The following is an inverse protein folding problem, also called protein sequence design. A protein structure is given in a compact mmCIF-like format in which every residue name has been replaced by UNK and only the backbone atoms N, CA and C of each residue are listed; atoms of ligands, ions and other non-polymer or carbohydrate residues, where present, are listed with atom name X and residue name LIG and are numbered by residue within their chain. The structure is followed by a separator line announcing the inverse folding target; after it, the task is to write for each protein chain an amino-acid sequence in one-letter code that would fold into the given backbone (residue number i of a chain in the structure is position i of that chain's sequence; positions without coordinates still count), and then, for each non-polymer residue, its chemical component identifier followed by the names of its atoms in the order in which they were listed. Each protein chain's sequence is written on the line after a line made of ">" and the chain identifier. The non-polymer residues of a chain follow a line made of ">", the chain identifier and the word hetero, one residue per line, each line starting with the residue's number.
data_IF_181785932309
#
_entry.id   IF_181785932309
#
_cell.length_a   1.000
_cell.length_b   1.000
_cell.length_c   1.000
_cell.angle_alpha   90.00
_cell.angle_beta   90.00
_cell.angle_gamma   90.00
#
_symmetry.space_group_name_H-M   'P 1'
#
loop_
_entity.id
_entity.type
_entity.pdbx_description
1 polymer ?
#
# COMPACT_ATOMS: atom_id res chain seq x y z
N UNK A 1 -9.46 -15.62 15.04
CA UNK A 1 -8.14 -15.19 13.94
C UNK A 1 -8.08 -13.84 13.81
N UNK A 2 -6.84 -13.46 13.50
CA UNK A 2 -6.56 -11.75 13.27
C UNK A 2 -6.55 -11.00 11.92
N UNK A 3 -6.70 -10.29 11.04
CA UNK A 3 -6.55 -9.94 9.93
C UNK A 3 -5.74 -8.77 10.16
N UNK A 4 -4.35 -8.78 9.49
CA UNK A 4 -3.85 -7.37 9.44
C UNK A 4 -3.90 -6.72 8.31
N UNK A 5 -3.95 -5.28 8.30
CA UNK A 5 -4.62 -4.21 7.17
C UNK A 5 -3.37 -3.38 6.90
N UNK A 6 -2.69 -3.02 5.68
CA UNK A 6 -2.28 -1.90 5.72
C UNK A 6 -2.34 -1.36 4.55
N UNK A 7 -1.61 -0.38 4.00
CA UNK A 7 -1.46 0.31 2.54
C UNK A 7 -0.27 0.34 2.35
N UNK A 8 -0.20 0.74 0.90
CA UNK A 8 0.90 1.54 -0.28
C UNK A 8 0.80 2.24 -0.80
N UNK A 9 1.78 3.62 -0.71
CA UNK A 9 1.48 5.19 -1.74
C UNK A 9 0.20 5.92 -1.26
N UNK A 10 -0.16 5.98 -0.32
CA UNK A 10 -0.51 7.05 0.66
C UNK A 10 -0.12 8.51 -0.11
N UNK A 11 0.86 8.81 0.21
CA UNK A 11 1.61 9.90 -0.02
C UNK A 11 2.52 9.83 -1.60
N UNK A 12 2.18 9.24 -2.11
CA UNK A 12 3.23 9.42 -3.45
C UNK A 12 2.28 10.49 -4.69
N UNK A 13 2.65 10.91 -5.35
CA UNK A 13 2.39 11.78 -6.15
C UNK A 13 1.69 11.63 -7.73
N UNK A 14 1.91 10.33 -7.65
CA UNK A 14 1.52 9.61 -8.90
C UNK A 14 1.02 8.45 -8.52
N UNK A 15 0.34 7.36 -9.24
CA UNK A 15 -0.17 6.25 -9.25
C UNK A 15 -1.02 5.67 -8.12
N UNK A 16 -1.45 4.38 -8.11
CA UNK A 16 -2.05 3.76 -7.21
C UNK A 16 -2.07 3.91 -6.18
N UNK A 17 -2.82 3.36 -5.10
CA UNK A 17 -2.96 3.09 -3.60
C UNK A 17 -3.61 1.99 -3.81
N UNK A 18 -2.42 0.88 -3.04
CA UNK A 18 -2.52 -0.53 -2.91
C UNK A 18 -3.12 -0.69 -1.20
N UNK A 19 -3.65 -1.46 -1.03
CA UNK A 19 -4.31 -2.37 -0.02
C UNK A 19 -4.16 -3.40 0.17
N UNK A 20 -3.32 -3.44 1.25
CA UNK A 20 -3.89 -5.29 1.61
C UNK A 20 -4.24 -5.84 3.10
N UNK A 21 -4.72 -6.63 2.84
CA UNK A 21 -4.97 -7.51 4.43
C UNK A 21 -4.60 -9.17 4.44
N UNK A 22 -4.29 -9.01 5.35
CA UNK A 22 -3.81 -10.93 5.24
C UNK A 22 -3.83 -11.31 7.09
N UNK A 23 -4.17 -12.89 6.83
CA UNK A 23 -4.42 -13.16 8.14
C UNK A 23 -3.53 -14.46 7.75
N UNK A 24 -2.19 -14.40 8.13
CA UNK A 24 -1.45 -15.76 8.84
C UNK A 24 -2.37 -16.97 9.22
N UNK A 25 -1.58 -18.19 8.36
CA UNK A 25 -2.46 -19.50 8.33
C UNK A 25 -0.97 -20.27 9.74
N UNK A 26 0.15 -19.60 9.93
CA UNK A 26 0.94 -19.77 10.40
C UNK A 26 1.97 -18.91 10.87
N UNK A 27 2.33 -18.69 11.80
CA UNK A 27 3.76 -17.88 12.09
C UNK A 27 4.80 -17.81 10.73
N UNK A 28 5.41 -16.47 11.07
CA UNK A 28 6.68 -16.28 9.64
C UNK A 28 7.60 -15.81 10.92
N UNK A 29 8.60 -15.93 11.20
CA UNK A 29 9.53 -15.13 12.18
C UNK A 29 10.07 -14.22 11.40
N UNK A 30 10.27 -14.47 10.01
CA UNK A 30 11.18 -13.29 9.26
C UNK A 30 10.41 -11.64 9.50
N UNK A 31 8.70 -11.64 9.78
CA UNK A 31 8.19 -10.69 9.28
C UNK A 31 8.55 -9.41 10.56
N UNK A 32 9.05 -9.74 12.01
CA UNK A 32 9.44 -8.94 13.28
C UNK A 32 10.36 -7.63 12.55
N UNK A 33 11.02 -8.00 11.76
CA UNK A 33 12.43 -6.90 11.15
C UNK A 33 11.92 -6.76 9.93
N UNK A 34 10.62 -6.96 9.04
CA UNK A 34 10.10 -6.34 7.85
C UNK A 34 10.76 -5.01 7.10
N UNK A 35 10.69 -4.07 8.26
CA UNK A 35 10.99 -2.49 7.84
C UNK A 35 12.25 -2.21 7.22
N UNK A 36 13.36 -3.52 7.61
CA UNK A 36 14.67 -3.38 7.80
C UNK A 36 15.16 -4.15 6.85
N UNK A 37 14.18 -4.91 5.88
CA UNK A 37 14.58 -5.89 4.88
C UNK A 37 15.03 -5.40 3.50
N UNK A 38 15.96 -5.86 3.07
CA UNK A 38 16.44 -5.62 1.67
C UNK A 38 15.11 -6.18 0.38
N UNK A 39 15.00 -5.15 -0.99
CA UNK A 39 14.08 -5.28 -1.52
C UNK A 39 13.73 -7.11 -2.29
N UNK A 40 15.32 -7.10 -2.36
CA UNK A 40 15.44 -8.91 -2.45
C UNK A 40 14.48 -10.04 -1.45
N UNK A 41 14.39 -9.38 -0.04
CA UNK A 41 13.89 -10.09 1.32
C UNK A 41 12.81 -9.84 0.97
N UNK A 42 12.63 -8.76 0.74
CA UNK A 42 11.34 -8.33 1.09
C UNK A 42 10.12 -8.77 -0.08
N UNK A 43 10.97 -9.16 -1.28
CA UNK A 43 10.31 -10.26 -2.49
C UNK A 43 9.72 -11.51 -2.00
N UNK A 44 11.22 -12.09 -1.29
CA UNK A 44 10.90 -13.54 -1.04
C UNK A 44 9.54 -13.64 0.19
N UNK A 45 9.69 -12.95 0.94
CA UNK A 45 8.76 -12.93 2.06
C UNK A 45 7.39 -12.71 1.38
N UNK A 46 7.20 -11.84 0.42
CA UNK A 46 6.10 -11.78 -0.08
C UNK A 46 5.33 -12.91 -0.41
N UNK A 47 6.69 -14.10 -1.16
CA UNK A 47 6.36 -15.00 -1.72
C UNK A 47 5.79 -16.10 -1.21
N UNK A 48 6.37 -16.19 0.35
CA UNK A 48 5.87 -17.24 1.71
C UNK A 48 4.72 -16.41 2.16
N UNK A 49 4.54 -15.05 2.40
CA UNK A 49 3.09 -14.48 2.56
C UNK A 49 1.86 -15.16 2.19
N UNK A 50 2.35 -15.28 0.42
CA UNK A 50 1.08 -15.88 -0.09
C UNK A 50 0.66 -17.43 -0.03
N UNK A 51 1.89 -17.76 -0.33
CA UNK A 51 1.63 -19.52 0.52
C UNK A 51 1.01 -19.97 1.16
N UNK A 52 0.98 -18.82 2.67
CA UNK A 52 1.03 -19.45 4.08
C UNK A 52 -0.27 -18.45 4.64
N UNK A 53 -0.74 -17.86 3.81
CA UNK A 53 -2.02 -16.69 4.40
C UNK A 53 -2.89 -16.91 3.66
N UNK A 54 -4.51 -16.52 4.07
CA UNK A 54 -5.36 -15.47 3.45
C UNK A 54 -5.34 -14.39 3.07
N UNK A 55 -5.46 -13.86 2.22
CA UNK A 55 -4.93 -12.89 2.24
C UNK A 55 -5.55 -11.97 0.91
N UNK A 56 -6.10 -10.42 0.57
CA UNK A 56 -6.36 -9.54 -0.29
C UNK A 56 -5.47 -8.69 -0.53
N UNK A 57 -5.43 -8.68 -1.97
CA UNK A 57 -4.94 -7.00 -2.84
C UNK A 57 -5.45 -6.69 -3.58
N UNK A 58 -5.73 -4.96 -3.79
CA UNK A 58 -6.20 -4.47 -4.72
C UNK A 58 -5.71 -2.86 -4.27
N UNK A 59 -6.37 -2.29 -5.64
CA UNK A 59 -6.01 -0.84 -5.81
C UNK A 59 -6.89 0.19 -6.51
N UNK A 60 -6.61 1.47 -5.60
CA UNK A 60 -7.62 2.39 -6.16
C UNK A 60 -6.52 3.25 -7.27
N UNK A 61 -7.02 3.29 -8.39
CA UNK A 61 -6.12 4.19 -9.44
C UNK A 61 -6.44 5.49 -8.88
N UNK A 62 -5.33 6.44 -9.39
CA UNK A 62 -5.13 7.76 -9.18
C UNK A 62 -6.25 8.74 -9.72
N UNK A 63 -6.85 8.65 -10.66
CA UNK A 63 -8.27 8.64 -11.28
C UNK A 63 -9.27 8.52 -10.00
N UNK A 64 -9.66 7.62 -9.61
CA UNK A 64 -10.22 7.50 -8.25
C UNK A 64 -9.73 8.30 -6.79
N UNK A 65 -8.61 8.45 -6.60
CA UNK A 65 -7.83 8.96 -5.64
C UNK A 65 -8.90 10.39 -6.31
N UNK A 66 -8.23 10.93 -7.08
CA UNK A 66 -8.66 12.37 -7.69
C UNK A 66 -9.95 12.73 -7.94
N UNK A 67 -10.72 11.75 -8.22
CA UNK A 67 -12.40 12.02 -7.86
C UNK A 67 -12.89 11.79 -6.33
N UNK A 68 -12.74 10.92 -6.09
CA UNK A 68 -13.49 10.50 -4.40
C UNK A 68 -12.61 10.95 -3.53
N UNK A 69 -11.24 11.24 -3.27
CA UNK A 69 -10.21 11.69 -2.11
C UNK A 69 -9.28 10.54 -1.60
N UNK A 70 -8.43 10.66 -1.39
CA UNK A 70 -7.49 9.50 -0.93
C UNK A 70 -8.38 8.87 1.09
N UNK A 71 -8.90 9.94 1.26
CA UNK A 71 -9.72 9.33 2.47
C UNK A 71 -11.18 8.70 2.30
N UNK A 72 -11.93 8.59 1.40
CA UNK A 72 -12.80 7.85 0.71
C UNK A 72 -12.22 6.76 0.49
N UNK A 73 -11.42 6.99 -0.31
CA UNK A 73 -10.65 5.34 -0.99
C UNK A 73 -10.30 4.24 -0.14
N UNK A 74 -9.81 5.22 1.20
CA UNK A 74 -8.87 4.22 2.65
C UNK A 74 -10.56 4.00 3.04
N UNK A 75 -11.49 4.19 3.07
CA UNK A 75 -12.56 4.38 4.42
C UNK A 75 -13.22 2.61 2.98
N UNK A 76 -13.57 3.18 1.61
CA UNK A 76 -14.17 2.02 0.97
C UNK A 76 -13.16 0.81 0.79
N UNK A 77 -11.71 0.90 0.86
CA UNK A 77 -11.01 -0.20 1.07
C UNK A 77 -10.93 -0.59 2.33
N UNK A 78 -11.07 -0.31 3.16
CA UNK A 78 -11.74 -1.22 4.55
C UNK A 78 -13.18 -1.33 4.51
N UNK A 79 -13.50 -1.05 4.02
CA UNK A 79 -15.40 -1.43 3.82
C UNK A 79 -14.91 -2.82 3.18
N UNK A 80 -14.13 -2.90 2.13
CA UNK A 80 -14.18 -3.86 1.19
C UNK A 80 -13.42 -4.97 1.95
N UNK A 81 -12.40 -4.82 2.80
CA UNK A 81 -11.53 -5.47 3.49
C UNK A 81 -12.83 -6.16 4.71
N UNK A 82 -13.00 -5.90 5.09
CA UNK A 82 -14.31 -6.10 6.43
C UNK A 82 -15.44 -6.80 5.72
N UNK A 83 -16.42 -6.85 4.15
CA UNK A 83 -17.11 -7.53 4.21
C UNK A 83 -16.23 -9.04 3.74
N UNK A 84 -15.12 -9.06 3.18
CA UNK A 84 -14.09 -10.01 2.84
C UNK A 84 -14.38 -11.40 3.95
N UNK A 85 -13.67 -10.22 5.44
CA UNK A 85 -13.38 -11.25 6.26
C UNK A 85 -14.03 -10.69 7.34
N UNK A 86 -15.35 -11.14 7.29
CA UNK A 86 -16.39 -11.00 8.13
C UNK A 86 -16.18 -11.30 9.40
N UNK A 87 -15.86 -12.25 9.68
CA UNK A 87 -15.95 -12.86 11.66
C UNK A 87 -14.46 -13.12 12.14
N UNK A 88 -13.08 -11.95 11.48
CA UNK A 88 -12.55 -12.10 11.89
C UNK A 88 -12.18 -10.94 12.54
N UNK A 89 -11.60 -10.64 13.44
CA UNK A 89 -11.32 -9.58 14.09
C UNK A 89 -9.79 -8.35 13.04
N UNK A 90 -10.03 -7.18 12.87
CA UNK A 90 -9.12 -6.66 12.05
C UNK A 90 -8.66 -5.52 12.42
N UNK A 91 -7.91 -5.47 12.21
CA UNK A 91 -6.32 -4.37 12.55
C UNK A 91 -5.65 -3.42 11.25
N UNK A 92 -6.17 -2.21 11.65
CA UNK A 92 -4.94 -1.66 10.50
C UNK A 92 -4.10 -0.87 10.75
N UNK A 93 -2.88 -0.28 10.05
CA UNK A 93 -2.18 0.27 10.38
C UNK A 93 -2.33 1.87 10.48
N UNK A 94 -2.58 2.75 11.13
CA UNK A 94 -3.01 4.04 11.12
C UNK A 94 -3.56 4.53 12.41
N UNK A 95 -3.90 5.87 12.05
CA UNK A 95 -4.50 6.83 13.63
C UNK A 95 -6.12 6.86 13.52
N UNK A 96 -6.76 6.13 12.02
CA UNK A 96 -8.19 6.05 12.24
C UNK A 96 -8.27 5.16 11.09
N UNK A 97 -9.46 4.88 11.20
CA UNK A 97 -10.73 3.65 11.04
C UNK A 97 -11.58 4.24 9.60
N UNK A 98 -11.43 5.40 9.88
CA UNK A 98 -12.40 5.84 8.59
C UNK A 98 -13.51 5.92 8.77
N UNK A 99 -14.09 5.74 10.25
CA UNK A 99 -15.52 5.23 10.51
C UNK A 99 -16.07 3.95 10.23
N UNK A 100 -15.56 2.73 9.87
CA UNK A 100 -16.10 1.52 9.33
C UNK A 100 -15.54 0.87 10.76
N UNK A 101 -17.03 0.48 10.80
CA UNK A 101 -17.51 -0.36 11.85
C UNK A 101 -16.69 -1.56 12.05
N UNK A 102 -16.31 -2.29 12.98
CA UNK A 102 -15.62 -3.59 12.77
C UNK A 102 -14.49 -3.48 12.51
N UNK A 103 -13.56 -2.49 12.40
CA UNK A 103 -12.53 -2.49 12.07
C UNK A 103 -11.62 -1.54 12.90
N UNK A 104 -10.21 -2.42 13.74
CA UNK A 104 -9.94 -1.43 14.57
C UNK A 104 -8.66 -1.24 13.92
N UNK A 105 -8.22 0.61 14.19
CA UNK A 105 -6.94 1.08 13.76
C UNK A 105 -5.79 1.10 15.35
N UNK A 106 -4.37 0.74 14.72
CA UNK A 106 -3.53 0.90 15.62
C UNK A 106 -2.50 1.53 15.12
N UNK A 107 -2.19 2.89 15.59
CA UNK A 107 -0.42 3.19 15.32
C UNK A 107 0.64 2.70 15.08
N UNK A 108 1.49 2.30 14.35
CA UNK A 108 2.44 1.49 13.89
C UNK A 108 2.69 -0.15 14.30
N UNK A 109 1.46 -0.57 13.80
CA UNK A 109 0.85 -2.15 13.96
C UNK A 109 1.60 -3.04 13.26
N UNK A 110 2.12 -2.59 12.14
CA UNK A 110 3.18 -3.47 11.36
C UNK A 110 4.51 -3.68 12.14
N UNK A 111 4.52 -2.89 13.04
CA UNK A 111 6.07 -3.30 13.68
C UNK A 111 5.75 -4.06 14.84
N UNK A 112 4.58 -4.31 15.35
CA UNK A 112 3.61 -5.06 16.46
C UNK A 112 3.07 -6.20 16.22
N UNK A 113 2.18 -6.43 15.18
CA UNK A 113 1.49 -7.77 14.98
C UNK A 113 1.98 -7.57 13.65
N UNK A 114 2.87 -9.50 13.42
CA UNK A 114 2.46 -9.82 12.23
C UNK A 114 1.67 -9.97 11.25
N UNK A 115 0.60 -10.12 11.58
CA UNK A 115 -0.42 -9.87 10.04
C UNK A 115 -0.82 -8.29 9.85
N UNK A 116 -0.62 -7.57 10.39
CA UNK A 116 -0.12 -6.25 9.69
C UNK A 116 1.19 -5.93 8.74
N UNK A 117 2.54 -6.49 9.50
CA UNK A 117 3.60 -6.36 8.96
C UNK A 117 3.65 -7.27 7.71
N UNK A 118 2.70 -8.73 7.53
CA UNK A 118 2.31 -9.36 6.24
C UNK A 118 1.76 -8.32 5.18
N UNK A 119 1.10 -7.72 5.70
CA UNK A 119 0.12 -6.71 4.79
C UNK A 119 0.69 -5.86 4.09
N UNK A 120 1.36 -4.83 5.16
CA UNK A 120 2.56 -4.05 4.09
C UNK A 120 2.94 -4.60 3.36
N UNK A 121 4.13 -5.65 3.88
CA UNK A 121 4.84 -6.40 2.84
C UNK A 121 4.08 -6.58 1.02
N UNK A 122 2.41 -7.25 1.18
CA UNK A 122 1.90 -7.51 0.23
C UNK A 122 1.24 -6.06 -0.42
N UNK A 123 1.11 -4.86 0.28
CA UNK A 123 0.65 -3.98 -0.09
C UNK A 123 1.59 -3.04 -1.16
N UNK A 124 3.25 -3.08 -0.34
CA UNK A 124 4.27 -2.20 -1.20
C UNK A 124 5.32 -3.27 -1.61
N UNK A 125 4.97 -4.39 -2.09
CA UNK A 125 5.76 -5.60 -2.71
C UNK A 125 4.33 -5.08 -4.08
N UNK A 126 3.35 -5.45 -4.18
CA UNK A 126 2.88 -4.97 -4.96
C UNK A 126 3.03 -3.60 -5.87
N UNK A 127 2.47 -2.98 -5.22
CA UNK A 127 2.41 -1.23 -5.84
C UNK A 127 3.89 -1.08 -6.07
N UNK A 128 4.96 -1.37 -5.70
CA UNK A 128 6.68 -1.48 -6.40
C UNK A 128 6.57 -1.72 -7.63
N UNK A 129 6.11 -3.37 -7.76
CA UNK A 129 5.99 -3.57 -9.37
C UNK A 129 5.42 -3.39 -9.99
N UNK A 130 4.28 -2.52 -9.30
CA UNK A 130 3.36 -2.00 -10.53
C UNK A 130 3.81 -0.57 -11.06
N UNK A 131 5.09 0.00 -10.08
CA UNK A 131 5.46 1.34 -10.34
C UNK A 131 7.12 1.12 -11.59
N UNK A 132 7.72 0.27 -11.40
CA UNK A 132 8.42 -0.27 -12.10
C UNK A 132 7.90 -0.46 -13.31
N UNK A 133 6.65 -0.97 -13.44
CA UNK A 133 6.09 -1.55 -15.03
C UNK A 133 6.12 -0.19 -15.39
N UNK A 134 4.90 0.99 -14.60
CA UNK A 134 4.73 2.21 -15.20
C UNK A 134 6.10 2.94 -15.81
N UNK A 135 7.45 2.67 -14.87
CA UNK A 135 8.72 3.43 -15.74
C UNK A 135 8.90 3.10 -16.78
N UNK A 136 8.96 2.12 -17.03
CA UNK A 136 9.27 1.71 -18.22
C UNK A 136 7.91 2.61 -19.89
N UNK A 137 6.92 2.93 -19.56
CA UNK A 137 5.91 3.96 -20.18
C UNK A 137 6.45 5.51 -20.20
N UNK A 138 6.73 5.54 -18.81
CA UNK A 138 7.14 7.20 -18.34
C UNK A 138 8.12 7.29 -17.65
N UNK A 139 9.40 7.32 -18.76
CA UNK A 139 11.03 7.16 -18.07
C UNK A 139 11.22 8.38 -17.86
N UNK A 140 11.03 9.18 -17.94
CA UNK A 140 11.76 10.69 -18.03
C UNK A 140 11.29 11.22 -16.18
N UNK A 141 10.35 10.39 -15.65
CA UNK A 141 9.64 10.42 -14.29
C UNK A 141 10.67 9.91 -13.59
N UNK A 142 11.48 8.62 -13.70
CA UNK A 142 12.11 7.86 -12.63
C UNK A 142 11.26 7.37 -11.90
N UNK A 143 9.86 6.72 -11.98
CA UNK A 143 9.30 5.59 -11.17
C UNK A 143 9.36 4.79 -10.27
N UNK A 144 10.80 4.19 -10.76
CA UNK A 144 11.27 2.93 -11.00
C UNK A 144 12.26 3.28 -9.51
N UNK A 145 12.85 4.19 -9.42
CA UNK A 145 14.15 4.89 -8.10
C UNK A 145 12.96 4.88 -6.90
N UNK A 146 12.46 6.32 -6.84
CA UNK A 146 11.28 6.92 -5.86
C UNK A 146 10.20 6.34 -5.93
N UNK A 147 9.23 5.49 -6.86
CA UNK A 147 7.95 4.77 -6.37
C UNK A 147 6.92 6.14 -6.62
N UNK A 148 7.35 7.00 -7.38
CA UNK A 148 6.30 8.61 -7.84
C UNK A 148 5.79 9.01 -5.82
N UNK A 149 7.26 8.72 -4.74
CA UNK A 149 6.83 9.69 -4.40
C UNK A 149 7.62 10.89 -4.18
N UNK A 150 6.94 12.17 -3.08
CA UNK A 150 7.61 13.57 -3.93
C UNK A 150 8.94 14.25 -3.32
N UNK A 151 9.73 12.99 -3.93
CA UNK A 151 10.76 13.55 -3.65
C UNK A 151 11.60 14.75 -4.46
N UNK A 152 12.57 15.39 -4.68
CA UNK A 152 13.34 16.26 -5.46
C UNK A 152 13.19 15.84 -6.59
N UNK A 153 14.06 14.72 -6.62
CA UNK A 153 13.66 14.30 -8.66
C UNK A 153 12.93 14.38 -9.20
N UNK A 154 11.87 13.58 -8.11
CA UNK A 154 10.41 13.77 -9.13
C UNK A 154 9.32 15.19 -9.36
N UNK A 155 9.73 15.96 -8.45
CA UNK A 155 9.09 17.56 -7.97
C UNK A 155 9.86 18.04 -9.54
N UNK A 156 11.47 17.76 -9.89
CA UNK A 156 12.14 18.62 -10.63
C UNK A 156 11.47 18.02 -11.86
N UNK A 157 11.18 16.33 -11.94
CA UNK A 157 10.56 15.75 -13.39
C UNK A 157 9.26 16.36 -13.67
N UNK A 158 8.93 16.24 -12.64
CA UNK A 158 7.23 17.37 -12.98
C UNK A 158 7.33 18.65 -13.61
N UNK A 159 8.38 19.60 -12.94
CA UNK A 159 8.60 21.12 -13.55
C UNK A 159 8.69 20.96 -14.59
N UNK A 160 9.93 19.94 -15.51
CA UNK A 160 10.28 20.25 -16.17
C UNK A 160 9.42 19.36 -17.46
N UNK A 161 8.84 18.41 -17.05
CA UNK A 161 8.10 17.68 -18.29
C UNK A 161 6.44 17.44 -18.14
N UNK A 162 6.15 18.23 -17.42
CA UNK A 162 4.35 18.74 -16.39
C UNK A 162 4.02 17.29 -15.74
N UNK A 163 2.93 17.34 -15.46
CA UNK A 163 2.02 15.86 -15.21
C UNK A 163 1.64 15.04 -15.91
N UNK A 164 2.21 13.96 -15.80
CA UNK A 164 1.63 12.63 -16.74
C UNK A 164 0.08 12.15 -16.39
N UNK A 165 -0.50 11.45 -17.14
CA UNK A 165 -1.75 10.51 -16.59
C UNK A 165 -1.57 9.61 -15.40
N UNK A 166 -0.45 9.39 -14.91
CA UNK A 166 -0.49 8.57 -13.91
C UNK A 166 -0.62 9.77 -12.32
N UNK A 167 0.08 11.23 -12.72
CA UNK A 167 -0.14 12.24 -11.24
C UNK A 167 -1.61 11.94 -11.07
N UNK A 168 -1.53 12.37 -9.36
CA UNK A 168 -2.41 12.64 -8.52
C UNK A 168 -2.71 14.40 -8.50
N UNK A 169 -3.73 14.93 -9.38
CA UNK A 169 -4.11 16.16 -10.25
C UNK A 169 -4.25 16.74 -8.63
N UNK A 170 -5.07 16.00 -7.77
CA UNK A 170 -5.39 16.52 -6.28
C UNK A 170 -4.62 16.77 -5.54
N UNK A 171 -3.31 16.63 -5.44
CA UNK A 171 -1.82 16.41 -4.77
C UNK A 171 -1.58 18.10 -5.21
N UNK A 172 -1.18 18.25 -4.16
CA UNK A 172 0.31 19.67 -4.55
C UNK A 172 1.73 18.81 -5.02
N UNK A 173 1.31 19.18 -6.48
CA UNK A 173 2.62 18.27 -7.23
C UNK A 173 4.12 18.68 -6.95
N UNK A 174 4.05 20.64 -7.18
CA UNK A 174 5.45 21.14 -7.17
C UNK A 174 4.94 21.97 -5.73
#
# INVERSE_FOLDING_TARGET
>A
MLVGIDEAGRGALAGPLFMAACELLKPLNELKDSKKLSEKKREKLYSEIILNSNYLIFAFSNAQIDTLGLSKCLQRGLEIIHLHFEKQRKIFDGNTNYGVLGVENLIKADSLIAEVSAASILAKVSRDKVMQFLALKYPQYGFEIHKAYGTKAHRESIAKYGACKLHRLSFKLI
#
